data_IF_283128676161
#
_entry.id   IF_283128676161
#
_cell.length_a   1.000
_cell.length_b   1.000
_cell.length_c   1.000
_cell.angle_alpha   90.00
_cell.angle_beta   90.00
_cell.angle_gamma   90.00
#
_symmetry.space_group_name_H-M   'P 1'
#
loop_
_entity.id
_entity.type
_entity.pdbx_description
1 polymer ?
#
# COMPACT_ATOMS: atom_id res chain seq x y z
N UNK A 1 -9.46 -0.91 11.17
CA UNK A 1 -8.31 -0.34 11.90
C UNK A 1 -8.08 1.11 12.12
N UNK A 2 -8.60 1.44 13.95
CA UNK A 2 -8.54 2.24 13.56
C UNK A 2 -7.46 3.54 14.30
N UNK A 3 -7.37 4.86 14.13
CA UNK A 3 -6.37 5.83 13.91
C UNK A 3 -5.37 5.23 13.79
N UNK A 4 -5.01 4.79 12.37
CA UNK A 4 -3.76 4.81 12.01
C UNK A 4 -3.14 5.31 10.82
N UNK A 5 -4.03 6.05 10.31
CA UNK A 5 -3.54 7.09 9.62
C UNK A 5 -4.12 8.55 10.08
N UNK A 6 -3.62 9.45 9.77
CA UNK A 6 -4.02 11.29 10.45
C UNK A 6 -5.58 11.45 9.49
N UNK A 7 -5.99 12.32 10.14
CA UNK A 7 -6.96 13.20 9.76
C UNK A 7 -6.84 14.14 8.97
N UNK A 8 -6.62 14.11 7.19
CA UNK A 8 -6.63 15.22 6.86
C UNK A 8 -7.99 16.48 6.79
N UNK A 9 -8.42 16.31 7.34
CA UNK A 9 -9.66 17.49 7.55
C UNK A 9 -9.31 18.09 9.08
N UNK A 10 -8.50 17.34 10.10
CA UNK A 10 -8.43 18.28 10.76
C UNK A 10 -6.90 18.49 10.54
N UNK A 11 -6.08 18.03 10.24
CA UNK A 11 -4.64 18.37 9.99
C UNK A 11 -4.75 19.48 9.12
N UNK A 12 -5.81 20.04 7.97
CA UNK A 12 -6.05 21.19 7.43
C UNK A 12 -6.55 22.35 8.03
N UNK A 13 -7.91 22.10 9.11
CA UNK A 13 -8.71 22.73 9.54
C UNK A 13 -8.70 23.03 10.72
N UNK A 14 -7.88 22.05 11.66
CA UNK A 14 -7.78 22.17 13.19
C UNK A 14 -9.35 21.71 13.60
N UNK A 15 -10.31 21.39 12.54
CA UNK A 15 -11.64 20.83 12.64
C UNK A 15 -11.93 19.57 12.48
N UNK A 16 -13.07 18.41 12.77
CA UNK A 16 -13.51 17.95 12.47
C UNK A 16 -14.75 16.95 12.08
N UNK A 17 -15.62 16.93 11.56
CA UNK A 17 -17.12 16.77 11.23
C UNK A 17 -17.60 15.28 12.21
N UNK A 18 -16.51 14.78 12.61
CA UNK A 18 -16.56 13.53 12.78
C UNK A 18 -16.46 12.93 14.44
N UNK A 19 -15.69 14.43 15.20
CA UNK A 19 -15.38 14.54 16.21
C UNK A 19 -14.46 13.48 17.22
N UNK A 20 -14.89 12.89 17.99
CA UNK A 20 -14.11 11.71 18.72
C UNK A 20 -14.47 10.49 18.25
N UNK A 21 -15.56 10.77 17.67
CA UNK A 21 -15.91 9.05 16.35
C UNK A 21 -14.64 8.79 15.24
N UNK A 22 -14.13 10.11 15.12
CA UNK A 22 -13.47 10.10 13.44
C UNK A 22 -12.68 8.44 13.53
N UNK A 23 -12.50 7.86 12.79
CA UNK A 23 -12.29 6.91 12.27
C UNK A 23 -10.36 6.86 12.30
N UNK A 24 -9.70 7.82 12.02
CA UNK A 24 -8.42 8.63 11.52
C UNK A 24 -8.01 9.58 12.79
N UNK A 25 -6.73 9.29 13.46
CA UNK A 25 -6.23 10.38 14.06
C UNK A 25 -5.79 11.59 14.34
N UNK A 26 -6.30 12.57 14.91
CA UNK A 26 -6.56 14.08 14.94
C UNK A 26 -5.18 14.29 15.55
N UNK A 27 -3.79 13.31 15.10
CA UNK A 27 -2.57 13.83 15.58
C UNK A 27 -1.72 13.11 16.09
N UNK A 28 -0.33 13.34 16.03
CA UNK A 28 0.33 11.78 16.35
C UNK A 28 0.19 11.03 17.87
N UNK A 29 -0.59 11.72 18.79
CA UNK A 29 -0.61 10.96 20.08
C UNK A 29 -1.84 10.20 19.96
N UNK A 30 -3.02 10.48 18.85
CA UNK A 30 -3.80 9.47 18.97
C UNK A 30 -2.75 8.25 17.42
N UNK A 31 -2.51 8.17 16.78
CA UNK A 31 -1.71 7.35 15.90
C UNK A 31 -1.48 6.30 16.09
N UNK A 32 -1.72 5.31 16.02
CA UNK A 32 -1.81 4.08 16.67
C UNK A 32 -0.71 3.33 15.33
N UNK A 33 -0.12 2.32 15.87
CA UNK A 33 0.94 1.34 15.12
C UNK A 33 0.31 0.47 14.19
N UNK A 34 0.63 0.31 12.89
CA UNK A 34 0.03 -0.62 11.81
C UNK A 34 0.70 -2.01 12.01
N UNK A 35 0.48 -2.80 13.24
CA UNK A 35 0.97 -4.37 12.82
C UNK A 35 0.15 -5.03 11.84
N UNK A 36 1.36 -5.10 11.09
CA UNK A 36 1.34 -6.20 9.93
C UNK A 36 1.83 -7.40 9.90
N UNK A 37 0.92 -8.28 9.22
CA UNK A 37 1.90 -9.99 8.97
C UNK A 37 2.91 -9.66 8.66
N UNK A 38 4.03 -10.48 8.77
CA UNK A 38 5.76 -10.67 8.89
C UNK A 38 5.73 -11.01 7.27
N UNK A 39 5.12 -11.48 6.48
CA UNK A 39 4.73 -11.69 5.32
C UNK A 39 4.22 -10.23 4.33
N UNK A 40 4.00 -9.40 5.46
CA UNK A 40 3.75 -7.93 4.30
C UNK A 40 5.06 -7.26 3.32
N UNK A 41 4.17 -7.62 2.07
CA UNK A 41 5.69 -6.49 1.28
C UNK A 41 6.65 -7.73 0.93
N UNK A 42 6.37 -9.02 1.53
CA UNK A 42 7.38 -9.94 0.98
C UNK A 42 7.49 -10.73 -0.40
N UNK A 43 6.25 -11.17 -1.14
CA UNK A 43 6.43 -11.37 -2.31
C UNK A 43 6.03 -9.94 -3.35
N UNK A 44 6.00 -10.45 -4.79
CA UNK A 44 5.77 -9.26 -5.21
C UNK A 44 4.02 -9.40 -6.48
N UNK A 45 3.44 -8.32 -6.07
CA UNK A 45 1.96 -8.74 -7.00
C UNK A 45 2.04 -8.62 -7.97
N UNK A 46 1.15 -9.95 -8.36
CA UNK A 46 1.11 -10.39 -9.66
C UNK A 46 0.64 -9.69 -10.67
N UNK A 47 -0.65 -8.82 -10.63
CA UNK A 47 -0.86 -8.01 -11.22
C UNK A 47 0.36 -6.77 -11.98
N UNK A 48 1.00 -6.71 -11.21
CA UNK A 48 2.40 -5.49 -11.45
C UNK A 48 3.19 -6.40 -12.23
N UNK A 49 3.68 -7.43 -11.67
CA UNK A 49 4.59 -8.75 -12.39
C UNK A 49 4.11 -8.76 -13.64
N UNK A 50 2.57 -9.08 -14.02
CA UNK A 50 2.17 -9.06 -15.34
C UNK A 50 1.86 -7.97 -16.27
N UNK A 51 2.68 -6.62 -15.93
CA UNK A 51 2.77 -5.11 -16.67
C UNK A 51 1.45 -4.62 -16.38
N UNK A 52 0.37 -4.85 -15.55
CA UNK A 52 -0.87 -4.22 -15.35
C UNK A 52 -0.91 -3.12 -14.08
N UNK A 53 -2.25 -2.74 -13.90
CA UNK A 53 -2.29 -1.54 -13.08
C UNK A 53 -3.09 -2.47 -11.66
N UNK A 54 -2.40 -2.25 -10.38
CA UNK A 54 -2.90 -3.12 -9.55
C UNK A 54 -4.28 -1.97 -8.97
N UNK A 55 -5.27 -3.05 -8.66
CA UNK A 55 -6.27 -1.96 -8.15
C UNK A 55 -6.33 -1.86 -6.98
N UNK A 56 -5.77 -2.60 -5.82
CA UNK A 56 -5.30 -2.15 -4.77
C UNK A 56 -4.26 -0.86 -4.24
N UNK A 57 -3.73 -0.55 -5.48
CA UNK A 57 -2.56 0.47 -5.25
C UNK A 57 -2.04 0.57 -4.04
N UNK A 58 -1.53 1.54 -3.74
CA UNK A 58 -0.26 1.77 -2.47
C UNK A 58 -0.93 0.38 -1.28
N UNK A 59 -2.64 0.26 -0.89
CA UNK A 59 -2.97 -0.38 0.56
C UNK A 59 -2.73 -1.89 -0.04
N UNK A 60 -2.29 -2.06 -1.52
CA UNK A 60 -2.10 -3.24 -1.84
C UNK A 60 -0.77 -4.43 -0.63
N UNK A 61 -1.09 -5.54 -0.21
CA UNK A 61 -0.14 -5.94 0.30
C UNK A 61 1.16 -6.54 -0.12
N UNK A 62 0.98 -6.26 -1.15
CA UNK A 62 2.65 -7.23 -2.16
C UNK A 62 3.04 -6.10 -3.09
N UNK A 63 4.15 -6.13 -3.50
CA UNK A 63 5.51 -5.31 -3.56
C UNK A 63 4.81 -4.84 -4.82
N UNK A 64 4.81 -3.57 -4.94
CA UNK A 64 4.82 -2.93 -6.61
C UNK A 64 6.00 -2.41 -7.06
N UNK A 65 6.93 -2.72 -6.42
CA UNK A 65 8.69 -2.07 -6.31
C UNK A 65 9.14 -3.53 -7.44
N UNK A 66 9.57 -3.43 -8.34
CA UNK A 66 10.54 -4.68 -8.69
C UNK A 66 11.95 -4.40 -8.85
N UNK A 67 12.99 -4.75 -8.47
CA UNK A 67 14.48 -5.19 -8.56
C UNK A 67 14.33 -4.86 -10.03
N UNK A 68 15.54 -4.53 -10.75
CA UNK A 68 16.41 -4.88 -11.69
C UNK A 68 16.34 -6.34 -12.69
N UNK A 69 17.10 -7.09 -11.33
CA UNK A 69 17.02 -8.87 -11.78
C UNK A 69 15.44 -9.22 -12.09
N UNK A 70 14.31 -8.62 -11.51
CA UNK A 70 12.74 -9.05 -11.30
C UNK A 70 12.61 -8.84 -12.40
N UNK A 71 13.09 -7.31 -13.20
CA UNK A 71 12.52 -6.81 -14.13
C UNK A 71 13.08 -7.46 -15.46
N UNK A 72 14.75 -8.18 -15.47
CA UNK A 72 14.63 -8.57 -16.80
C UNK A 72 14.35 -9.92 -16.16
N UNK A 73 14.23 -10.89 -15.70
CA UNK A 73 13.37 -12.09 -15.60
C UNK A 73 12.06 -12.17 -16.35
N UNK A 74 11.29 -11.18 -15.62
CA UNK A 74 9.61 -11.16 -16.43
C UNK A 74 10.05 -10.90 -17.73
N UNK A 75 10.87 -10.31 -18.03
CA UNK A 75 10.86 -9.64 -19.55
C UNK A 75 11.24 -10.69 -20.31
N UNK A 76 12.43 -11.49 -20.00
CA UNK A 76 12.89 -12.90 -20.58
C UNK A 76 11.64 -13.94 -20.98
N UNK A 77 11.33 -14.00 -19.60
CA UNK A 77 9.93 -15.34 -19.28
C UNK A 77 8.96 -14.53 -20.52
N UNK A 78 8.85 -13.48 -20.92
CA UNK A 78 7.24 -12.89 -21.55
C UNK A 78 7.54 -13.09 -23.02
N UNK A 79 8.99 -13.31 -23.40
CA UNK A 79 9.54 -13.79 -24.83
C UNK A 79 9.50 -15.40 -25.28
N UNK A 80 9.59 -16.15 -24.23
CA UNK A 80 9.37 -17.40 -23.75
C UNK A 80 7.97 -18.08 -24.05
N UNK A 81 6.98 -17.04 -24.38
CA UNK A 81 5.70 -17.72 -24.66
C UNK A 81 5.20 -17.11 -25.87
N UNK A 82 5.72 -17.70 -27.18
CA UNK A 82 5.77 -16.83 -28.13
C UNK A 82 5.96 -18.24 -29.36
N UNK A 83 6.91 -19.28 -28.65
CA UNK A 83 6.95 -20.51 -29.27
C UNK A 83 6.29 -21.75 -28.86
#
# INVERSE_FOLDING_TARGET
MVKTELCNKWEETGTCPYGENCQFAHGVRELRPVMRHPRYKTQLCRMVAAGGKCPYGHRCHFRHSLTEQERLQLAMAAETRFD
#
